data_IF_725001718085
#
_entry.id   IF_725001718085
#
_cell.length_a   1.000
_cell.length_b   1.000
_cell.length_c   1.000
_cell.angle_alpha   90.00
_cell.angle_beta   90.00
_cell.angle_gamma   90.00
#
_symmetry.space_group_name_H-M   'P 1'
#
loop_
_entity.id
_entity.type
_entity.pdbx_description
1 polymer ?
#
# COMPACT_ATOMS: atom_id res chain seq x y z
N UNK A 1 -2.20 30.17 4.64
CA UNK A 1 -2.85 29.96 5.16
C UNK A 1 -4.00 29.23 4.96
N UNK A 2 -3.61 27.58 4.53
CA UNK A 2 -4.98 27.04 3.79
C UNK A 2 -5.75 26.40 5.17
N UNK A 3 -7.05 26.77 5.24
CA UNK A 3 -7.99 26.21 5.83
C UNK A 3 -8.24 24.44 5.52
N UNK A 4 -7.82 24.01 6.66
CA UNK A 4 -8.41 22.32 6.60
C UNK A 4 -9.83 22.78 6.63
N UNK A 5 -10.96 22.41 5.40
CA UNK A 5 -11.67 21.94 5.91
C UNK A 5 -11.57 20.66 6.37
N UNK A 6 -12.65 20.71 7.63
CA UNK A 6 -13.43 20.21 8.46
C UNK A 6 -14.39 18.86 7.93
N UNK A 7 -13.86 17.57 7.58
CA UNK A 7 -14.75 16.79 6.64
C UNK A 7 -15.54 16.46 7.56
N UNK A 8 -17.41 16.90 6.89
CA UNK A 8 -18.30 16.45 7.55
C UNK A 8 -18.29 15.34 8.09
N UNK A 9 -19.05 14.83 9.26
CA UNK A 9 -19.37 13.38 9.51
C UNK A 9 -19.73 12.65 8.60
N UNK A 10 -18.66 11.73 8.09
CA UNK A 10 -19.48 10.90 6.73
C UNK A 10 -19.72 9.80 8.13
N UNK A 11 -21.33 8.73 7.39
CA UNK A 11 -21.59 7.93 8.24
C UNK A 11 -20.54 6.28 8.30
N UNK A 12 -20.23 6.17 9.65
CA UNK A 12 -19.20 4.92 9.40
C UNK A 12 -19.66 4.07 8.44
N UNK A 13 -18.37 3.23 8.36
CA UNK A 13 -19.16 2.06 7.14
C UNK A 13 -19.16 0.79 7.77
N UNK A 14 -20.45 0.46 8.45
CA UNK A 14 -21.27 -0.86 8.56
C UNK A 14 -20.83 -1.93 7.83
N UNK A 15 -19.85 -2.76 8.27
CA UNK A 15 -19.51 -3.58 8.04
C UNK A 15 -20.70 -5.33 8.31
N UNK A 16 -20.46 -6.38 7.82
CA UNK A 16 -21.26 -7.33 8.38
C UNK A 16 -20.10 -8.31 7.98
N UNK A 17 -19.94 -8.79 9.54
CA UNK A 17 -19.18 -9.84 10.05
C UNK A 17 -20.00 -10.63 9.38
N UNK A 18 -19.29 -12.15 8.92
CA UNK A 18 -19.38 -13.30 8.86
C UNK A 18 -19.17 -14.25 9.66
N UNK A 19 -19.51 -15.72 9.85
CA UNK A 19 -19.39 -16.40 10.82
C UNK A 19 -17.79 -16.76 10.64
N UNK A 20 -17.49 -17.15 9.40
CA UNK A 20 -15.97 -17.71 9.44
C UNK A 20 -15.34 -15.93 9.76
N UNK A 21 -15.56 -15.14 9.35
CA UNK A 21 -14.56 -14.11 10.12
C UNK A 21 -14.67 -13.70 11.67
N UNK A 22 -15.54 -13.75 12.25
CA UNK A 22 -15.90 -14.15 13.43
C UNK A 22 -15.04 -14.90 14.30
N UNK A 23 -14.40 -16.47 13.50
CA UNK A 23 -13.59 -17.12 13.97
C UNK A 23 -11.75 -16.92 13.53
N UNK A 24 -11.95 -16.00 12.59
CA UNK A 24 -10.71 -15.55 12.58
C UNK A 24 -9.72 -14.92 13.49
N UNK A 25 -10.19 -14.32 14.52
CA UNK A 25 -9.87 -14.34 16.07
C UNK A 25 -9.46 -12.95 16.32
N UNK A 26 -10.04 -12.23 17.10
CA UNK A 26 -9.65 -11.35 18.13
C UNK A 26 -8.10 -11.60 18.14
N UNK A 27 -7.00 -11.10 18.04
CA UNK A 27 -5.75 -11.04 18.33
C UNK A 27 -5.77 -10.58 20.29
N UNK A 28 -5.65 -11.29 21.36
CA UNK A 28 -5.91 -11.12 22.83
C UNK A 28 -4.56 -9.75 22.81
N UNK A 29 -5.49 -8.90 22.56
CA UNK A 29 -4.08 -8.01 23.42
C UNK A 29 -3.53 -7.50 24.64
N UNK A 30 -3.62 -9.08 24.92
CA UNK A 30 -3.27 -9.17 25.88
C UNK A 30 -1.31 -9.55 26.51
N UNK A 31 -0.71 -9.55 25.45
CA UNK A 31 0.41 -9.79 25.48
C UNK A 31 1.81 -8.32 24.94
N UNK A 32 2.02 -8.11 26.28
CA UNK A 32 2.66 -6.53 26.05
C UNK A 32 3.78 -7.12 24.27
N UNK A 33 3.74 -6.10 24.00
CA UNK A 33 4.39 -6.37 22.41
C UNK A 33 5.88 -6.10 22.74
N UNK A 34 7.24 -7.45 22.09
CA UNK A 34 7.86 -7.41 22.67
C UNK A 34 9.14 -6.12 22.68
N UNK A 35 9.91 -5.64 23.50
CA UNK A 35 10.90 -4.90 23.88
C UNK A 35 11.66 -4.84 22.71
N UNK A 36 11.38 -3.46 22.11
CA UNK A 36 12.46 -3.02 20.71
C UNK A 36 14.06 -3.65 20.93
N UNK A 37 14.63 -4.68 20.28
CA UNK A 37 15.92 -4.61 20.53
C UNK A 37 16.99 -3.25 20.25
N UNK A 38 17.77 -3.44 21.86
CA UNK A 38 18.84 -2.29 21.91
C UNK A 38 19.39 -1.67 20.48
N UNK A 39 19.17 -0.89 19.64
CA UNK A 39 19.87 -0.68 18.42
C UNK A 39 22.00 -1.03 18.77
N UNK A 40 22.23 -2.35 18.70
CA UNK A 40 23.50 -2.55 19.17
C UNK A 40 24.60 -1.78 17.91
N UNK A 41 25.24 -0.52 18.49
CA UNK A 41 26.17 -0.15 17.44
C UNK A 41 26.81 -0.96 16.43
N UNK A 42 27.50 -0.19 15.87
CA UNK A 42 28.95 -0.68 15.13
C UNK A 42 28.24 -2.00 14.12
N UNK A 43 27.47 -1.49 12.86
CA UNK A 43 27.44 -2.27 12.14
C UNK A 43 28.05 -1.23 11.15
N UNK A 44 29.54 -1.81 10.32
CA UNK A 44 29.85 -1.29 9.26
C UNK A 44 29.13 -1.45 8.19
N UNK A 45 29.14 -0.91 7.30
CA UNK A 45 28.16 -0.89 6.06
C UNK A 45 26.84 -0.98 6.05
N UNK A 46 25.75 -0.36 7.16
CA UNK A 46 24.15 -0.43 7.18
C UNK A 46 23.90 0.63 7.12
N UNK A 47 23.04 1.23 5.88
CA UNK A 47 22.11 2.72 5.73
C UNK A 47 21.36 2.14 7.63
N UNK A 48 21.95 3.15 8.32
CA UNK A 48 20.97 2.43 9.71
C UNK A 48 19.84 3.30 9.54
N UNK A 49 19.09 3.04 10.59
CA UNK A 49 17.74 3.13 10.59
C UNK A 49 17.76 4.36 11.47
N UNK A 50 18.42 5.40 11.76
CA UNK A 50 18.44 7.01 12.07
C UNK A 50 18.29 7.52 11.40
N UNK A 51 18.00 9.03 11.13
CA UNK A 51 17.54 10.05 10.38
C UNK A 51 16.82 10.66 10.92
N UNK A 52 15.93 11.92 10.43
CA UNK A 52 14.87 12.65 10.60
C UNK A 52 13.64 11.27 11.47
N UNK A 53 12.89 11.53 12.26
CA UNK A 53 12.11 10.47 12.90
C UNK A 53 10.88 11.05 11.94
N UNK A 54 10.12 10.23 10.95
CA UNK A 54 9.00 10.13 10.91
C UNK A 54 8.11 11.26 11.48
N UNK A 55 7.30 11.92 10.79
CA UNK A 55 6.38 13.30 11.26
C UNK A 55 4.87 11.81 12.20
N UNK A 56 4.96 11.03 11.67
CA UNK A 56 3.39 10.34 11.93
C UNK A 56 3.81 8.76 11.69
N UNK A 57 3.08 7.76 12.17
CA UNK A 57 3.54 6.25 11.92
C UNK A 57 2.73 5.61 10.58
N UNK A 58 3.52 4.75 10.63
CA UNK A 58 3.28 3.73 9.26
C UNK A 58 3.18 2.49 10.01
N UNK A 59 1.78 2.36 8.88
CA UNK A 59 1.30 0.61 8.68
C UNK A 59 2.09 0.18 7.32
N UNK A 60 2.89 -1.56 7.78
CA UNK A 60 3.50 -2.30 6.59
C UNK A 60 2.88 -3.40 6.63
N UNK A 61 2.40 -3.96 5.42
CA UNK A 61 1.88 -5.23 4.92
C UNK A 61 3.62 -5.64 5.23
N UNK A 62 3.63 -6.69 6.38
CA UNK A 62 5.45 -7.56 6.39
C UNK A 62 4.82 -8.99 5.83
N UNK A 63 4.69 -9.16 4.23
CA UNK A 63 4.00 -9.97 3.62
C UNK A 63 4.20 -11.62 3.59
N UNK A 64 5.53 -11.76 4.11
CA UNK A 64 5.97 -13.18 4.33
C UNK A 64 5.99 -13.79 5.68
N UNK A 65 5.75 -12.67 6.33
CA UNK A 65 4.86 -12.81 8.16
C UNK A 65 3.99 -12.78 8.16
N UNK A 66 2.94 -12.31 6.68
CA UNK A 66 1.70 -12.97 6.94
C UNK A 66 1.15 -12.02 8.49
N UNK A 67 1.71 -10.71 8.62
CA UNK A 67 1.21 -9.62 9.28
C UNK A 67 1.25 -7.98 8.85
N UNK A 68 0.41 -7.72 9.30
CA UNK A 68 0.42 -5.83 9.32
C UNK A 68 1.21 -5.77 10.59
N UNK A 69 2.43 -4.76 10.81
CA UNK A 69 2.13 -3.79 11.51
C UNK A 69 2.53 -2.64 11.35
N UNK A 70 2.01 -1.49 12.54
CA UNK A 70 2.63 -0.15 12.76
C UNK A 70 3.56 0.34 13.30
N UNK A 71 4.41 0.68 12.89
CA UNK A 71 5.60 1.51 13.55
C UNK A 71 5.68 3.29 13.69
N UNK A 72 5.55 3.31 14.99
CA UNK A 72 5.82 4.38 15.63
C UNK A 72 7.35 5.63 14.83
N UNK A 73 7.24 6.74 15.03
CA UNK A 73 8.75 7.50 14.13
C UNK A 73 9.75 7.17 15.02
N UNK A 74 9.86 6.61 15.88
CA UNK A 74 10.87 6.02 17.02
C UNK A 74 10.99 4.68 16.92
N UNK A 75 10.22 3.76 15.48
CA UNK A 75 10.33 2.46 15.82
C UNK A 75 10.16 1.62 16.21
N UNK A 76 9.25 1.83 17.36
CA UNK A 76 8.19 0.73 18.36
C UNK A 76 7.35 0.41 17.30
N UNK A 77 7.16 -1.17 17.87
CA UNK A 77 5.70 -1.15 16.91
C UNK A 77 4.51 -0.99 17.85
N UNK A 78 3.50 0.08 17.52
CA UNK A 78 2.29 0.50 18.08
C UNK A 78 1.30 -0.41 17.73
N UNK A 79 1.42 -1.06 16.75
CA UNK A 79 0.18 -2.07 16.63
C UNK A 79 0.64 -3.12 15.56
N UNK A 80 -0.13 -4.70 16.04
CA UNK A 80 0.28 -5.80 15.13
C UNK A 80 -1.04 -6.45 14.71
N UNK A 81 -1.34 -7.13 13.56
CA UNK A 81 -1.94 -7.54 13.38
C UNK A 81 -1.83 -8.88 12.63
N UNK A 82 -1.00 -10.20 13.44
CA UNK A 82 -0.48 -11.55 13.27
C UNK A 82 -1.52 -12.20 12.35
N UNK A 83 -1.47 -13.13 11.07
CA UNK A 83 -1.94 -14.00 10.76
C UNK A 83 -2.68 -15.08 11.59
N UNK A 84 -4.10 -15.06 12.23
CA UNK A 84 -4.65 -15.83 13.24
C UNK A 84 -4.54 -17.07 12.46
N UNK A 85 -4.89 -17.52 11.58
CA UNK A 85 -5.18 -18.55 10.41
C UNK A 85 -5.36 -18.16 8.97
N UNK A 86 -3.81 -19.16 8.48
CA UNK A 86 -3.26 -18.98 7.66
C UNK A 86 -3.86 -19.15 6.26
N UNK A 87 -4.93 -20.05 6.43
CA UNK A 87 -5.74 -20.44 5.58
C UNK A 87 -6.52 -19.04 4.75
N UNK A 88 -7.04 -17.94 6.06
CA UNK A 88 -7.98 -17.20 5.41
C UNK A 88 -7.30 -15.77 5.29
N UNK A 89 -5.82 -15.77 6.25
CA UNK A 89 -5.37 -14.64 6.21
C UNK A 89 -3.71 -14.82 5.87
N UNK A 90 -3.19 -14.71 4.78
CA UNK A 90 -1.70 -14.92 4.47
C UNK A 90 -1.16 -14.00 3.03
N UNK A 91 -0.01 -13.61 3.06
CA UNK A 91 0.77 -13.13 1.94
C UNK A 91 0.15 -11.82 1.84
N UNK A 92 0.21 -10.56 3.16
CA UNK A 92 -1.14 -9.57 2.61
C UNK A 92 0.28 -8.63 2.07
N UNK A 93 0.22 -8.40 0.80
CA UNK A 93 0.70 -7.59 -0.06
C UNK A 93 0.64 -6.14 -0.05
N UNK A 94 -1.12 -5.13 -0.04
CA UNK A 94 -1.21 -3.95 0.31
C UNK A 94 -2.02 -3.96 1.32
N UNK A 95 -1.93 -2.55 1.89
CA UNK A 95 -2.46 -1.96 3.37
C UNK A 95 -2.29 -0.64 3.02
N UNK A 96 -4.04 0.10 3.15
CA UNK A 96 -4.81 1.56 3.32
C UNK A 96 -5.48 1.69 4.51
N UNK A 97 -5.20 2.65 5.06
CA UNK A 97 -6.52 3.32 6.19
C UNK A 97 -7.79 3.74 5.04
N UNK A 98 -8.92 3.15 5.90
CA UNK A 98 -10.12 3.93 5.48
C UNK A 98 -10.16 5.67 5.55
N UNK A 99 -10.73 6.46 4.83
CA UNK A 99 -10.93 7.46 5.14
C UNK A 99 -10.76 8.05 6.58
N UNK A 100 -11.72 7.54 7.29
CA UNK A 100 -11.84 7.87 8.79
C UNK A 100 -10.62 7.32 9.74
N UNK A 101 -9.96 6.49 9.29
CA UNK A 101 -8.88 6.02 9.94
C UNK A 101 -9.31 5.06 11.30
N UNK A 102 -10.20 4.33 10.68
CA UNK A 102 -10.37 3.13 11.51
C UNK A 102 -10.81 1.65 11.36
N UNK A 103 -10.35 1.37 9.98
CA UNK A 103 -10.39 0.56 8.81
C UNK A 103 -9.30 0.78 8.29
N UNK A 104 -8.91 -0.87 7.60
CA UNK A 104 -7.63 -0.96 6.92
C UNK A 104 -8.38 -2.10 5.79
N UNK A 105 -8.18 -1.52 4.52
CA UNK A 105 -7.86 -2.47 3.30
C UNK A 105 -6.54 -3.32 3.02
N UNK A 106 -7.02 -4.32 2.86
CA UNK A 106 -6.07 -5.21 2.77
C UNK A 106 -6.27 -6.20 1.63
N UNK A 107 -4.78 -6.26 0.36
CA UNK A 107 -5.02 -7.51 -0.40
C UNK A 107 -4.08 -8.11 -0.34
N UNK A 108 -4.46 -9.98 -0.48
CA UNK A 108 -3.81 -10.47 -0.45
C UNK A 108 -3.31 -11.83 -1.54
N UNK A 109 -2.38 -11.02 -2.54
CA UNK A 109 -2.04 -11.70 -4.30
C UNK A 109 -2.28 -12.81 -3.81
N UNK A 110 -1.61 -13.67 -2.94
CA UNK A 110 -1.11 -14.78 -2.54
C UNK A 110 -1.55 -16.44 -2.38
N UNK A 111 -3.13 -15.29 -1.73
CA UNK A 111 -4.38 -15.73 -0.95
C UNK A 111 -5.84 -15.81 -2.02
N UNK A 112 -5.78 -14.98 -3.19
CA UNK A 112 -6.53 -14.77 -3.82
C UNK A 112 -7.79 -13.79 -3.50
N UNK A 113 -7.83 -13.30 -2.42
CA UNK A 113 -8.62 -12.41 -1.51
C UNK A 113 -8.47 -11.18 -0.98
N UNK A 114 -9.21 -10.06 -0.81
CA UNK A 114 -9.08 -8.47 -0.02
C UNK A 114 -9.91 -8.71 1.40
N UNK A 115 -9.34 -8.37 2.15
CA UNK A 115 -9.89 -7.82 3.13
C UNK A 115 -10.60 -6.46 3.40
N UNK A 116 -11.43 -6.26 4.73
CA UNK A 116 -11.20 -5.33 5.93
C UNK A 116 -11.20 -5.38 6.91
N UNK A 117 -9.68 -4.85 7.33
CA UNK A 117 -9.44 -5.27 9.16
C UNK A 117 -10.20 -3.83 10.06
N UNK A 118 -10.56 -4.41 10.94
CA UNK A 118 -10.76 -3.17 11.90
C UNK A 118 -9.67 -2.86 12.78
N UNK A 119 -9.20 -1.72 12.84
CA UNK A 119 -8.06 -1.58 13.83
C UNK A 119 -8.34 -1.57 15.13
N UNK A 120 -9.35 -1.02 15.56
CA UNK A 120 -8.99 -1.33 16.87
C UNK A 120 -9.61 -2.51 17.78
N UNK A 121 -10.11 -3.56 16.88
CA UNK A 121 -10.56 -4.64 17.21
C UNK A 121 -9.81 -5.61 17.12
N UNK A 122 -8.64 -5.43 16.19
CA UNK A 122 -7.75 -6.23 15.60
C UNK A 122 -8.21 -7.68 14.73
N UNK A 123 -9.68 -7.34 13.84
CA UNK A 123 -10.07 -8.64 13.96
C UNK A 123 -10.57 -7.59 12.36
N UNK A 124 -10.57 -9.09 11.74
CA UNK A 124 -11.16 -9.37 10.06
C UNK A 124 -12.59 -8.92 9.84
N UNK A 125 -13.22 -7.92 9.76
CA UNK A 125 -14.51 -7.42 9.57
C UNK A 125 -15.00 -7.79 8.40
N UNK A 126 -14.71 -8.13 7.03
CA UNK A 126 -15.17 -8.12 5.63
C UNK A 126 -14.13 -8.75 4.63
N UNK A 127 -14.03 -9.69 4.12
CA UNK A 127 -13.63 -10.80 3.03
C UNK A 127 -14.49 -10.89 1.40
N UNK A 128 -13.53 -10.34 0.73
CA UNK A 128 -14.00 -10.87 -0.81
C UNK A 128 -12.93 -11.80 -1.58
N UNK A 129 -13.52 -12.42 -2.43
CA UNK A 129 -12.57 -13.90 -2.82
C UNK A 129 -12.82 -15.12 -2.33
N UNK A 130 -11.69 -15.96 -2.60
CA UNK A 130 -11.81 -17.43 -1.33
C UNK A 130 -10.35 -17.78 -1.60
N UNK A 131 -10.34 -17.66 -0.12
CA UNK A 131 -8.64 -18.28 0.07
C UNK A 131 -8.02 -19.34 -0.57
N UNK A 132 -6.96 -19.70 -1.10
CA UNK A 132 -6.28 -20.36 -2.05
C UNK A 132 -6.98 -20.88 -3.49
N UNK A 133 -7.99 -20.19 -3.51
CA UNK A 133 -8.66 -20.41 -5.08
C UNK A 133 -8.46 -18.79 -6.07
N UNK A 134 -7.87 -19.28 -7.26
CA UNK A 134 -7.42 -18.13 -8.12
C UNK A 134 -8.78 -18.56 -9.43
N UNK A 135 -9.18 -17.70 -10.23
CA UNK A 135 -10.71 -17.73 -10.75
C UNK A 135 -10.87 -16.53 -11.25
N UNK A 136 -11.85 -16.44 -12.48
CA UNK A 136 -12.53 -15.50 -13.47
C UNK A 136 -14.14 -15.25 -13.01
N UNK A 137 -14.46 -15.71 -11.85
CA UNK A 137 -16.03 -15.29 -11.03
C UNK A 137 -16.08 -14.26 -10.60
N UNK A 138 -17.21 -13.54 -9.88
CA UNK A 138 -17.03 -12.15 -9.79
C UNK A 138 -16.65 -12.30 -7.83
N UNK A 139 -16.85 -13.54 -7.49
CA UNK A 139 -16.15 -13.49 -6.26
C UNK A 139 -14.70 -14.28 -6.17
N UNK A 140 -14.03 -14.64 -7.14
CA UNK A 140 -12.81 -14.99 -7.53
C UNK A 140 -11.85 -13.84 -8.12
N UNK A 141 -10.82 -13.92 -7.51
CA UNK A 141 -9.42 -13.08 -8.28
C UNK A 141 -8.22 -14.17 -8.43
N UNK A 142 -7.47 -13.62 -9.49
CA UNK A 142 -6.37 -14.34 -10.15
C UNK A 142 -5.32 -13.20 -9.58
N UNK A 143 -4.75 -13.21 -8.78
CA UNK A 143 -3.71 -11.87 -8.38
C UNK A 143 -4.31 -10.24 -7.63
N UNK A 144 -5.29 -10.58 -7.22
CA UNK A 144 -5.91 -9.07 -6.49
C UNK A 144 -4.72 -8.13 -6.11
N UNK A 145 -4.44 -7.12 -6.11
CA UNK A 145 -3.25 -6.39 -5.77
C UNK A 145 -4.13 -4.61 -5.03
N UNK A 146 -3.20 -3.87 -4.81
CA UNK A 146 -3.51 -2.71 -3.99
C UNK A 146 -5.32 -2.73 -3.52
N UNK A 147 -5.23 -1.99 -2.28
CA UNK A 147 -6.62 -2.11 -1.20
C UNK A 147 -6.94 -0.86 -0.73
N UNK A 148 -8.04 0.05 -1.19
CA UNK A 148 -8.51 1.28 -0.81
C UNK A 148 -9.95 1.00 -0.50
N UNK A 149 -10.43 1.52 0.61
CA UNK A 149 -11.60 2.45 1.39
C UNK A 149 -12.02 3.21 0.82
N UNK A 150 -12.64 3.77 -0.13
CA UNK A 150 -12.98 4.99 -0.94
C UNK A 150 -14.11 6.13 -0.38
N UNK A 151 -14.20 7.26 -0.25
CA UNK A 151 -15.16 8.24 0.81
C UNK A 151 -16.60 7.15 0.98
N UNK A 152 -17.32 6.81 -0.19
CA UNK A 152 -18.33 6.36 -0.16
C UNK A 152 -18.62 4.86 0.54
N UNK A 153 -17.34 4.44 0.88
CA UNK A 153 -17.24 3.06 1.38
C UNK A 153 -16.63 1.99 0.83
N UNK A 154 -17.02 2.27 -0.63
CA UNK A 154 -16.59 1.15 -1.93
C UNK A 154 -14.91 0.92 -1.39
N UNK A 155 -15.09 -1.03 -1.56
CA UNK A 155 -13.76 -1.24 -1.35
C UNK A 155 -13.39 -1.15 -2.99
N UNK A 156 -12.21 -0.85 -3.64
CA UNK A 156 -11.43 -0.77 -4.77
C UNK A 156 -10.16 -1.54 -4.63
N UNK A 157 -10.10 -2.14 -5.86
CA UNK A 157 -9.05 -3.21 -5.68
C UNK A 157 -8.98 -3.63 -7.80
N UNK A 158 -7.91 -3.95 -7.49
CA UNK A 158 -7.42 -4.73 -8.81
C UNK A 158 -7.37 -5.45 -8.90
N UNK A 159 -7.54 -7.02 -10.29
CA UNK A 159 -6.90 -8.45 -10.20
C UNK A 159 -6.52 -8.25 -11.46
N UNK A 160 -5.03 -8.51 -11.32
CA UNK A 160 -3.92 -8.34 -12.50
C UNK A 160 -4.28 -9.54 -13.70
N UNK A 161 -4.22 -10.86 -13.49
CA UNK A 161 -4.45 -11.28 -14.19
C UNK A 161 -5.78 -11.59 -15.23
N UNK A 162 -7.13 -10.80 -14.41
CA UNK A 162 -8.09 -10.43 -14.74
C UNK A 162 -8.52 -9.81 -15.93
N UNK A 163 -7.35 -8.76 -15.68
CA UNK A 163 -6.58 -7.45 -16.51
C UNK A 163 -8.23 -6.79 -16.61
N UNK A 164 -8.49 -6.52 -14.67
CA UNK A 164 -9.74 -5.61 -14.40
C UNK A 164 -9.79 -4.57 -12.98
N UNK A 165 -10.30 -3.69 -13.13
CA UNK A 165 -10.57 -3.04 -11.99
C UNK A 165 -11.77 -3.18 -11.22
N UNK A 166 -12.01 -2.87 -9.89
CA UNK A 166 -13.16 -3.73 -9.40
C UNK A 166 -13.62 -2.78 -8.41
N UNK A 167 -14.78 -2.60 -8.19
CA UNK A 167 -15.65 -1.35 -7.27
C UNK A 167 -16.38 -2.26 -6.13
N UNK A 168 -16.71 -3.12 -5.38
CA UNK A 168 -16.48 -3.84 -4.53
C UNK A 168 -18.06 -2.78 -3.49
N UNK A 169 -19.06 -3.37 -2.92
CA UNK A 169 -19.84 -2.84 -2.00
C UNK A 169 -20.12 -3.84 -0.90
N UNK A 170 -18.96 -3.58 0.08
CA UNK A 170 -18.93 -4.30 1.56
C UNK A 170 -20.49 -4.38 1.70
N UNK A 171 -21.18 -3.30 2.31
CA UNK A 171 -22.27 -3.65 3.22
C UNK A 171 -23.16 -4.41 2.06
N UNK A 172 -23.35 -4.43 0.59
CA UNK A 172 -24.26 -5.29 -0.29
C UNK A 172 -23.66 -6.46 -0.32
N UNK A 173 -22.03 -6.50 -0.40
CA UNK A 173 -21.29 -8.05 -0.16
C UNK A 173 -21.69 -8.01 -2.07
N UNK A 174 -21.31 -7.34 -3.21
CA UNK A 174 -21.76 -7.13 -4.63
C UNK A 174 -20.67 -6.47 -5.13
N UNK A 175 -20.35 -7.16 -5.96
CA UNK A 175 -19.88 -6.10 -7.17
C UNK A 175 -20.84 -4.40 -7.45
N UNK A 176 -19.76 -3.52 -6.98
CA UNK A 176 -21.04 -2.36 -7.47
C UNK A 176 -20.35 -1.66 -9.16
N UNK A 177 -19.10 -2.22 -9.60
CA UNK A 177 -18.98 -1.73 -10.67
C UNK A 177 -17.53 -2.31 -10.92
N UNK A 178 -17.62 -2.73 -12.44
CA UNK A 178 -16.29 -3.41 -13.11
C UNK A 178 -15.60 -2.79 -13.74
N UNK A 179 -14.59 -2.41 -14.12
CA UNK A 179 -13.74 -1.81 -15.37
C UNK A 179 -12.78 -3.12 -15.89
N UNK A 180 -12.45 -3.11 -17.04
CA UNK A 180 -11.76 -4.17 -17.76
C UNK A 180 -12.33 -5.09 -18.36
N UNK A 181 -12.11 -5.57 -19.74
CA UNK A 181 -12.51 -6.65 -20.24
C UNK A 181 -11.83 -8.37 -19.46
N UNK A 182 -12.53 -9.02 -18.67
CA UNK A 182 -11.88 -10.11 -18.16
C UNK A 182 -11.09 -11.15 -18.91
N UNK A 183 -10.06 -11.16 -18.77
CA UNK A 183 -9.11 -11.84 -20.06
C UNK A 183 -8.57 -11.09 -21.14
N UNK A 184 -8.95 -10.12 -21.19
CA UNK A 184 -8.58 -9.13 -22.49
C UNK A 184 -7.47 -7.86 -21.40
N UNK A 185 -6.32 -8.20 -21.39
CA UNK A 185 -4.83 -7.70 -20.96
C UNK A 185 -3.86 -6.97 -21.87
N UNK A 186 -4.98 -5.94 -22.53
CA UNK A 186 -3.94 -4.63 -23.61
C UNK A 186 -4.83 -3.45 -22.79
N UNK A 187 -4.22 -2.17 -23.08
CA UNK A 187 -4.05 -0.86 -22.75
C UNK A 187 -5.07 -0.64 -24.06
N UNK A 188 -6.39 -0.29 -23.40
CA UNK A 188 -8.04 0.09 -23.64
C UNK A 188 -8.98 0.88 -22.86
N UNK A 189 -8.43 1.44 -21.66
CA UNK A 189 -9.01 2.00 -20.74
C UNK A 189 -10.13 2.56 -21.43
N UNK A 190 -11.55 2.84 -20.11
CA UNK A 190 -11.64 1.68 -19.18
C UNK A 190 -11.90 0.62 -19.75
N UNK A 191 -11.98 0.00 -21.24
CA UNK A 191 -12.82 -0.99 -21.69
C UNK A 191 -11.74 -2.33 -21.31
N UNK A 192 -10.53 -2.31 -21.11
CA UNK A 192 -9.28 -3.47 -21.11
C UNK A 192 -8.34 -2.52 -20.24
N UNK A 193 -7.37 -3.09 -19.21
CA UNK A 193 -6.14 -2.98 -19.10
C UNK A 193 -4.69 -4.07 -19.11
N UNK A 194 -3.86 -3.51 -19.41
CA UNK A 194 -2.66 -4.43 -19.61
C UNK A 194 -2.12 -4.90 -18.13
N UNK A 195 -2.46 -5.44 -17.23
CA UNK A 195 -2.17 -5.91 -16.07
C UNK A 195 -2.12 -4.85 -15.30
N UNK A 196 -3.31 -4.55 -14.76
CA UNK A 196 -3.49 -3.27 -13.72
C UNK A 196 -3.09 -3.91 -12.63
N UNK A 197 -1.94 -2.96 -12.09
CA UNK A 197 -1.20 -3.26 -10.68
C UNK A 197 -1.53 -2.47 -9.82
N UNK A 198 -1.86 -1.00 -9.93
CA UNK A 198 -2.60 -0.28 -9.36
C UNK A 198 -4.03 0.26 -8.88
N UNK A 199 -4.40 0.76 -8.33
CA UNK A 199 -5.96 1.59 -9.00
C UNK A 199 -6.17 2.51 -7.49
N UNK A 200 -5.08 3.60 -7.49
CA UNK A 200 -5.45 4.61 -6.16
C UNK A 200 -6.34 5.49 -6.78
N UNK A 201 -6.73 6.36 -5.67
CA UNK A 201 -7.87 7.20 -5.83
C UNK A 201 -6.97 9.26 -5.48
N UNK A 202 -6.96 10.11 -6.42
CA UNK A 202 -7.09 11.20 -6.64
C UNK A 202 -8.14 12.08 -5.41
N UNK A 203 -7.55 13.15 -4.42
CA UNK A 203 -8.63 13.52 -3.82
C UNK A 203 -9.96 13.96 -4.27
N UNK A 204 -10.04 14.66 -5.66
CA UNK A 204 -11.58 14.70 -6.17
C UNK A 204 -12.33 13.91 -6.37
N UNK A 205 -11.69 11.76 -6.00
CA UNK A 205 -12.33 11.14 -6.16
C UNK A 205 -12.08 10.34 -7.51
N UNK A 206 -11.28 11.10 -8.93
CA UNK A 206 -10.47 10.20 -9.87
C UNK A 206 -9.73 8.75 -9.68
N UNK A 207 -9.86 7.89 -10.32
CA UNK A 207 -8.73 6.69 -10.20
C UNK A 207 -7.87 6.99 -10.95
N UNK A 208 -6.30 6.63 -10.23
CA UNK A 208 -5.14 6.17 -11.10
C UNK A 208 -5.14 4.73 -11.40
N UNK A 209 -5.23 4.58 -12.71
CA UNK A 209 -4.81 3.47 -12.82
C UNK A 209 -3.40 2.67 -13.54
N UNK A 210 -2.48 2.07 -12.88
CA UNK A 210 -1.14 1.45 -12.88
C UNK A 210 -1.27 0.16 -14.00
N UNK A 211 -0.46 0.19 -14.88
CA UNK A 211 -0.96 -0.76 -15.92
C UNK A 211 1.08 -1.61 -15.80
N UNK A 212 1.15 -2.80 -15.46
CA UNK A 212 2.86 -3.06 -15.57
C UNK A 212 3.00 -3.53 -16.99
N UNK A 213 1.87 -3.56 -18.36
CA UNK A 213 2.28 -3.55 -19.07
C UNK A 213 2.67 -2.18 -20.07
N UNK A 214 3.95 -1.93 -20.17
CA UNK A 214 4.31 -1.11 -20.75
C UNK A 214 4.63 0.15 -20.01
N UNK A 215 4.08 0.30 -18.91
CA UNK A 215 4.11 1.15 -17.71
C UNK A 215 3.26 2.42 -17.94
N UNK A 216 1.62 2.28 -18.39
CA UNK A 216 0.82 2.92 -18.79
C UNK A 216 0.16 3.71 -17.32
N UNK A 217 0.03 4.50 -17.22
CA UNK A 217 -0.94 5.14 -16.39
C UNK A 217 -1.94 5.94 -16.78
N UNK A 218 -3.53 6.02 -16.26
CA UNK A 218 -4.86 6.21 -16.72
C UNK A 218 -5.41 7.03 -15.41
N UNK A 219 -5.81 8.49 -15.29
CA UNK A 219 -6.50 8.40 -14.72
C UNK A 219 -8.30 8.71 -15.13
N UNK A 220 -8.90 8.46 -14.50
CA UNK A 220 -10.53 8.13 -14.96
C UNK A 220 -11.63 8.44 -13.75
N UNK A 221 -12.01 9.18 -14.35
CA UNK A 221 -13.66 9.66 -13.53
C UNK A 221 -14.15 8.58 -12.97
N UNK A 222 -14.73 8.51 -11.62
CA UNK A 222 -15.89 7.40 -11.55
C UNK A 222 -16.68 6.85 -12.18
N UNK A 223 -17.18 7.76 -13.43
CA UNK A 223 -17.63 7.00 -14.17
C UNK A 223 -17.41 6.74 -15.34
N UNK A 224 -15.89 6.47 -15.64
CA UNK A 224 -15.30 5.71 -15.97
C UNK A 224 -14.86 6.46 -17.97
N UNK A 225 -14.69 7.73 -17.43
CA UNK A 225 -14.17 8.78 -18.65
C UNK A 225 -12.68 8.86 -18.53
N UNK A 226 -11.80 8.71 -19.31
CA UNK A 226 -10.59 8.74 -19.51
C UNK A 226 -10.14 10.34 -19.15
N UNK A 227 -9.43 10.91 -18.36
CA UNK A 227 -9.20 12.25 -18.29
C UNK A 227 -7.75 12.49 -19.09
N UNK A 228 -6.98 11.35 -18.68
CA UNK A 228 -5.56 11.09 -19.92
C UNK A 228 -5.24 10.10 -19.53
N UNK A 229 -4.22 9.31 -20.26
CA UNK A 229 -3.50 8.40 -20.34
C UNK A 229 -2.09 8.32 -20.85
N UNK A 230 -1.29 7.92 -20.12
CA UNK A 230 0.57 7.87 -20.43
C UNK A 230 0.90 6.90 -20.04
N UNK A 231 2.58 6.79 -20.34
CA UNK A 231 3.30 5.57 -20.31
C UNK A 231 4.56 6.46 -19.41
N UNK A 232 4.47 6.29 -18.18
CA UNK A 232 5.40 6.51 -17.52
C UNK A 232 6.95 6.73 -18.26
N UNK A 233 8.09 7.31 -17.79
CA UNK A 233 9.36 7.47 -18.38
C UNK A 233 10.37 6.92 -17.81
N UNK A 234 11.10 5.98 -18.55
CA UNK A 234 12.22 5.27 -18.00
C UNK A 234 11.49 4.03 -16.85
N UNK A 235 10.77 3.47 -16.91
CA UNK A 235 10.07 2.68 -15.71
C UNK A 235 9.94 1.06 -16.56
N UNK A 236 10.40 0.07 -16.16
CA UNK A 236 10.64 -1.23 -16.82
C UNK A 236 9.08 -2.08 -16.39
N UNK A 237 9.01 -1.55 -15.16
CA UNK A 237 7.66 -2.71 -14.65
C UNK A 237 7.20 -1.84 -13.75
N UNK A 238 6.18 -0.93 -13.81
CA UNK A 238 5.19 0.02 -13.29
C UNK A 238 4.50 -1.29 -12.10
N UNK A 239 5.01 -0.86 -10.38
CA UNK A 239 4.02 -1.60 -9.51
C UNK A 239 3.65 -0.22 -9.31
N UNK A 240 3.37 -0.23 -7.35
CA UNK A 240 2.25 0.77 -7.57
C UNK A 240 2.43 2.70 -7.81
N UNK A 241 1.54 3.19 -8.22
CA UNK A 241 1.50 4.17 -8.31
C UNK A 241 0.72 5.33 -7.23
N UNK A 242 1.27 6.44 -7.65
CA UNK A 242 0.45 7.58 -6.44
C UNK A 242 0.43 8.95 -7.17
N UNK A 243 -0.61 9.57 -7.01
CA UNK A 243 -0.72 11.16 -6.90
C UNK A 243 0.58 11.77 -5.93
N UNK A 244 1.31 12.63 -6.26
CA UNK A 244 1.74 13.72 -5.81
C UNK A 244 0.87 14.38 -4.31
N UNK A 245 1.15 14.70 -3.04
CA UNK A 245 0.28 15.48 -2.67
C UNK A 245 -0.66 16.64 -3.09
N UNK A 246 0.28 17.66 -4.25
CA UNK A 246 -0.76 18.50 -5.07
C UNK A 246 -1.38 17.71 -5.88
N UNK A 247 -1.15 16.68 -6.41
CA UNK A 247 -2.44 16.24 -6.94
C UNK A 247 -1.72 16.24 -8.62
N UNK A 248 -0.76 16.63 -9.06
CA UNK A 248 -0.16 17.50 -10.17
C UNK A 248 0.82 16.28 -10.99
N UNK A 249 1.17 15.51 -10.42
CA UNK A 249 2.44 14.52 -10.69
C UNK A 249 2.34 13.01 -10.23
N UNK A 250 2.50 12.29 -10.77
CA UNK A 250 2.52 10.99 -10.81
C UNK A 250 3.96 10.44 -9.97
N UNK A 251 3.84 9.90 -8.78
CA UNK A 251 5.10 9.04 -8.49
C UNK A 251 4.89 7.49 -8.50
N UNK A 252 5.82 7.02 -8.84
CA UNK A 252 5.94 5.45 -9.85
C UNK A 252 7.20 4.57 -9.19
N UNK A 253 7.23 2.90 -8.64
CA UNK A 253 8.22 2.65 -8.16
C UNK A 253 8.38 1.84 -9.42
N UNK A 254 9.53 1.47 -9.74
CA UNK A 254 9.62 0.17 -10.83
C UNK A 254 10.53 -0.67 -10.20
N UNK A 255 9.66 -1.93 -10.35
CA UNK A 255 9.96 -3.55 -9.77
C UNK A 255 10.40 -4.10 -10.00
N UNK A 256 11.77 -3.46 -10.13
CA UNK A 256 12.90 -3.89 -10.95
C UNK A 256 14.27 -4.16 -10.49
N UNK A 257 15.11 -4.48 -10.71
CA UNK A 257 16.30 -4.76 -10.31
C UNK A 257 17.93 -3.98 -11.16
N UNK A 258 18.57 -2.56 -11.08
CA UNK A 258 18.45 -2.10 -10.04
C UNK A 258 16.94 -1.46 -10.07
N UNK A 259 16.11 -0.95 -8.98
CA UNK A 259 15.36 -0.43 -9.24
C UNK A 259 15.40 1.57 -8.88
N UNK A 260 14.43 1.54 -9.45
CA UNK A 260 13.82 3.80 -9.26
C UNK A 260 12.69 3.66 -8.65
N UNK A 261 12.63 4.97 -8.36
CA UNK A 261 11.49 5.90 -8.28
C UNK A 261 11.75 7.06 -9.04
N UNK A 262 10.44 7.15 -9.96
CA UNK A 262 10.24 8.56 -10.96
C UNK A 262 8.82 9.38 -10.35
N UNK A 263 9.41 10.97 -10.31
CA UNK A 263 8.21 11.96 -9.97
C UNK A 263 7.64 12.12 -11.36
N UNK A 264 7.18 12.19 -12.27
CA UNK A 264 6.51 12.68 -13.74
C UNK A 264 5.33 13.53 -14.21
N UNK A 265 5.72 14.11 -14.53
CA UNK A 265 4.04 15.15 -15.14
C UNK A 265 3.56 14.47 -16.40
N UNK A 266 2.19 13.95 -15.77
CA UNK A 266 1.51 12.84 -16.37
C UNK A 266 0.73 13.67 -18.22
N UNK A 267 1.16 14.58 -18.58
CA UNK A 267 0.88 15.78 -19.17
C UNK A 267 1.71 15.99 -20.23
N UNK A 268 2.96 16.45 -19.75
CA UNK A 268 4.15 16.43 -20.13
C UNK A 268 5.31 15.68 -20.95
N UNK A 269 4.93 14.33 -19.75
CA UNK A 269 5.74 13.02 -19.36
C UNK A 269 7.45 13.92 -19.11
N UNK A 270 7.41 14.77 -18.62
CA UNK A 270 8.73 14.92 -18.02
C UNK A 270 9.12 14.53 -16.58
N UNK A 271 9.82 14.16 -16.36
CA UNK A 271 10.86 13.46 -15.21
C UNK A 271 10.99 14.98 -13.99
N UNK A 272 10.35 15.33 -13.26
CA UNK A 272 10.38 16.49 -11.74
C UNK A 272 11.45 15.81 -11.25
N UNK A 273 11.35 14.45 -11.27
CA UNK A 273 12.47 13.94 -9.65
C UNK A 273 12.74 12.17 -10.52
N UNK A 274 13.95 11.76 -10.04
CA UNK A 274 14.13 10.25 -9.82
C UNK A 274 15.07 10.37 -9.11
N UNK A 275 15.17 8.55 -8.09
CA UNK A 275 15.64 7.96 -7.47
C UNK A 275 16.15 6.43 -8.18
N UNK A 276 17.78 7.08 -8.43
CA UNK A 276 17.82 5.49 -9.01
C UNK A 276 19.79 5.42 -8.92
N UNK A 277 20.00 4.27 -8.62
CA UNK A 277 21.19 3.83 -8.04
C UNK A 277 21.66 2.66 -8.55
N UNK A 278 23.00 2.31 -9.16
CA UNK A 278 23.11 0.93 -10.14
C UNK A 278 23.61 -0.10 -8.98
N UNK A 279 24.37 0.30 -7.92
CA UNK A 279 24.84 -1.03 -7.25
C UNK A 279 25.11 0.01 -5.69
N UNK A 280 25.38 -1.56 -4.64
CA UNK A 280 25.33 -0.79 -3.70
C UNK A 280 24.33 -0.89 -1.96
N UNK A 281 24.32 -0.33 -0.97
CA UNK A 281 23.11 -0.43 -0.37
C UNK A 281 22.48 0.93 -0.22
N UNK A 282 22.56 1.29 -1.10
CA UNK A 282 21.62 2.44 -1.57
C UNK A 282 20.54 2.30 -2.45
N UNK A 283 21.18 0.96 -3.42
CA UNK A 283 20.19 0.85 -4.71
C UNK A 283 19.03 -0.09 -4.31
N UNK A 284 17.67 0.12 -5.17
CA UNK A 284 16.45 -0.63 -4.54
C UNK A 284 16.47 -2.15 -5.36
N UNK A 285 16.07 -2.81 -5.00
CA UNK A 285 15.82 -4.03 -5.38
C UNK A 285 14.19 -4.46 -5.45
N UNK A 286 13.48 -4.43 -6.58
CA UNK A 286 12.22 -4.31 -6.53
C UNK A 286 11.13 -3.51 -5.68
N UNK A 287 11.21 -2.04 -5.45
CA UNK A 287 10.66 -1.06 -4.71
C UNK A 287 9.48 -1.15 -5.30
N UNK A 288 8.05 -1.97 -4.73
CA UNK A 288 6.56 -1.67 -4.97
C UNK A 288 6.11 -0.75 -4.88
N UNK A 289 6.22 -0.07 -3.63
CA UNK A 289 5.62 1.15 -3.33
C UNK A 289 6.42 2.59 -3.23
N UNK A 290 6.35 3.43 -3.78
CA UNK A 290 6.79 4.63 -3.45
C UNK A 290 5.70 5.83 -3.23
N UNK A 291 5.82 6.66 -2.50
CA UNK A 291 4.38 7.86 -1.83
C UNK A 291 5.15 9.08 -1.41
N UNK A 292 4.57 10.57 -1.72
CA UNK A 292 5.12 11.75 -0.93
C UNK A 292 4.80 12.06 0.15
N UNK A 293 5.68 12.09 1.41
CA UNK A 293 5.49 12.29 2.51
C UNK A 293 4.60 13.62 2.52
N UNK A 294 3.59 14.19 2.96
CA UNK A 294 2.65 15.12 2.95
C UNK A 294 3.66 16.46 3.70
N UNK A 295 3.90 16.35 4.73
CA UNK A 295 4.69 17.03 5.88
C UNK A 295 5.86 17.49 5.32
N UNK A 296 6.71 16.40 5.10
CA UNK A 296 8.32 16.93 4.62
C UNK A 296 8.65 16.92 3.15
N UNK A 297 7.81 16.35 1.82
CA UNK A 297 7.74 15.53 1.13
C UNK A 297 8.74 15.01 0.31
N UNK A 298 9.24 14.63 1.20
CA UNK A 298 10.33 13.03 1.19
C UNK A 298 9.37 12.16 0.83
N UNK A 299 10.56 10.74 0.27
CA UNK A 299 9.91 10.32 -0.40
C UNK A 299 9.76 8.61 0.17
N UNK A 300 8.27 7.98 0.88
CA UNK A 300 8.51 6.83 1.30
C UNK A 300 8.50 5.83 0.19
N UNK A 301 9.77 5.01 0.71
CA UNK A 301 9.51 3.22 -0.29
C UNK A 301 9.66 2.05 0.27
N UNK A 302 8.96 1.39 -0.26
CA UNK A 302 8.80 -0.06 0.18
C UNK A 302 9.98 -0.70 -1.23
N UNK A 303 10.81 -1.04 -0.04
CA UNK A 303 12.00 -2.17 -0.99
C UNK A 303 12.18 -3.22 -0.28
N UNK A 304 11.46 -4.18 -1.71
CA UNK A 304 10.92 -5.32 -1.03
C UNK A 304 12.29 -6.38 -0.45
N UNK A 305 12.75 -6.74 -1.65
CA UNK A 305 14.10 -7.66 -1.92
C UNK A 305 15.19 -7.22 -1.07
N UNK A 306 14.99 -6.29 -0.56
CA UNK A 306 16.02 -5.36 0.43
C UNK A 306 15.39 -6.04 1.63
N UNK A 307 14.29 -6.37 2.11
CA UNK A 307 13.51 -6.53 3.66
C UNK A 307 13.08 -5.44 4.04
N UNK A 308 12.92 -4.16 3.74
CA UNK A 308 13.32 -2.79 4.67
C UNK A 308 12.11 -1.81 3.93
N UNK A 309 11.55 -0.86 4.93
CA UNK A 309 11.38 0.25 4.60
C UNK A 309 12.06 1.82 4.33
N UNK A 310 12.05 2.55 3.91
CA UNK A 310 12.89 3.53 3.66
C UNK A 310 12.44 5.10 3.37
N UNK A 311 13.08 5.95 3.90
CA UNK A 311 12.51 7.53 3.00
C UNK A 311 13.92 7.96 2.89
N UNK A 312 13.72 8.23 1.30
CA UNK A 312 14.66 9.32 0.66
C UNK A 312 14.02 10.93 0.84
N UNK A 313 15.35 11.37 1.74
CA UNK A 313 15.50 13.27 1.53
C UNK A 313 15.02 13.55 0.00
N UNK A 314 14.25 14.49 -0.76
CA UNK A 314 14.32 14.61 -1.49
C UNK A 314 14.81 15.47 -2.49
N UNK A 315 15.83 16.45 -2.06
CA UNK A 315 16.68 17.24 -2.24
C UNK A 315 18.01 16.31 -2.53
N UNK A 316 18.87 15.78 -1.26
CA UNK A 316 19.66 15.53 -1.22
C UNK A 316 19.88 13.91 -2.29
N UNK A 317 18.77 13.67 -2.23
CA UNK A 317 18.30 11.85 -2.34
C UNK A 317 19.36 10.71 -1.42
N UNK A 318 19.52 11.63 -0.93
CA UNK A 318 20.26 10.36 0.77
C UNK A 318 18.94 9.70 1.49
N UNK A 319 18.93 7.98 1.68
CA UNK A 319 18.43 7.81 2.69
C UNK A 319 19.02 8.29 3.77
N UNK A 320 17.14 8.64 4.30
CA UNK A 320 17.67 9.41 6.06
C UNK A 320 16.99 8.63 6.89
N UNK A 321 16.00 7.26 6.87
CA UNK A 321 15.36 6.75 7.76
C UNK A 321 15.09 5.37 6.74
N UNK A 322 15.02 4.52 7.55
CA UNK A 322 15.19 3.38 7.77
C UNK A 322 13.98 2.32 8.53
N UNK A 323 13.53 1.11 8.17
CA UNK A 323 12.96 0.23 9.11
C UNK A 323 12.62 -1.31 8.32
N UNK A 324 13.24 -2.16 9.23
CA UNK A 324 13.75 -3.61 8.27
C UNK A 324 15.54 -3.10 8.58
N UNK A 325 15.76 -4.51 8.36
CA UNK A 325 17.64 -4.40 8.15
C UNK A 325 17.84 -5.41 6.69
N UNK A 326 18.41 -4.62 6.01
CA UNK A 326 19.18 -4.69 4.73
C UNK A 326 19.46 -5.96 4.24
N UNK A 327 18.69 -6.76 3.40
CA UNK A 327 18.86 -8.36 3.30
C UNK A 327 18.94 -8.99 4.10
N UNK A 328 17.97 -8.72 5.58
CA UNK A 328 18.02 -9.27 6.37
C UNK A 328 16.67 -9.66 6.90
N UNK A 329 15.88 -10.96 6.81
CA UNK A 329 14.77 -11.21 6.70
C UNK A 329 14.47 -11.97 8.22
N UNK A 330 13.58 -11.61 9.17
CA UNK A 330 12.94 -11.73 9.96
C UNK A 330 11.57 -11.45 10.54
N UNK A 331 10.84 -12.28 11.81
CA UNK A 331 9.84 -11.89 12.55
C UNK A 331 10.30 -10.79 13.91
N UNK A 332 11.31 -10.51 14.04
CA UNK A 332 11.88 -9.72 15.52
C UNK A 332 11.81 -8.33 15.29
N UNK A 333 11.05 -7.70 16.24
CA UNK A 333 11.03 -6.38 15.95
C UNK A 333 12.06 -5.56 15.27
N UNK A 334 12.32 -4.56 14.49
CA UNK A 334 13.23 -4.19 13.49
C UNK A 334 13.28 -4.81 12.59
N UNK A 335 12.57 -6.43 12.25
CA UNK A 335 13.05 -6.99 11.06
C UNK A 335 11.92 -7.08 10.05
N UNK A 336 11.85 -7.35 8.78
CA UNK A 336 10.74 -7.17 8.09
C UNK A 336 11.16 -8.63 7.30
N UNK A 337 10.38 -9.50 6.52
CA UNK A 337 10.44 -9.96 5.42
C UNK A 337 9.52 -10.29 4.13
N UNK A 338 10.14 -9.36 3.20
CA UNK A 338 9.42 -9.40 1.71
C UNK A 338 8.28 -8.51 2.51
N UNK A 339 8.54 -7.26 2.72
CA UNK A 339 7.26 -5.78 2.96
C UNK A 339 7.09 -5.65 1.48
N UNK A 340 5.83 -5.73 1.55
CA UNK A 340 5.27 -4.81 0.26
C UNK A 340 4.44 -3.82 -0.18
N UNK A 341 3.08 -3.70 0.63
CA UNK A 341 2.51 -2.37 1.14
C UNK A 341 2.74 -1.71 2.38
N UNK A 342 2.72 -0.21 2.17
CA UNK A 342 2.68 0.88 3.36
C UNK A 342 2.00 2.17 3.39
N UNK A 343 1.19 2.11 3.98
CA UNK A 343 0.97 3.19 4.67
C UNK A 343 1.16 4.41 5.89
N UNK A 344 0.47 5.59 6.19
CA UNK A 344 0.54 6.18 7.04
C UNK A 344 -0.77 6.73 7.92
N UNK A 345 0.20 6.29 9.33
CA UNK A 345 -1.24 6.95 9.76
C UNK A 345 -1.19 8.24 10.45
N UNK A 346 -2.21 9.76 9.75
CA UNK A 346 -2.26 10.85 9.76
C UNK A 346 -3.58 11.11 10.82
N UNK A 347 -4.14 10.13 11.30
CA UNK A 347 -5.50 10.04 12.03
C UNK A 347 -4.98 9.69 13.53
N UNK A 348 -4.10 9.55 13.93
CA UNK A 348 -4.09 9.51 15.82
C UNK A 348 -2.89 10.67 16.03
N UNK A 349 -3.31 11.06 17.37
CA UNK A 349 -1.89 11.80 17.70
C UNK A 349 -1.08 11.05 18.71
N UNK A 350 -0.29 10.35 17.74
CA UNK A 350 0.94 9.23 18.53
C UNK A 350 1.96 9.93 19.66
N UNK A 351 1.99 11.13 19.29
CA UNK A 351 2.85 11.80 20.42
C UNK A 351 2.38 12.12 21.51
N UNK A 352 1.58 12.04 21.89
CA UNK A 352 0.14 12.04 23.21
C UNK A 352 0.80 10.80 23.99
N UNK A 353 0.53 9.32 22.92
CA UNK A 353 0.83 7.89 23.45
C UNK A 353 2.38 7.68 23.43
N UNK A 354 3.06 8.18 22.90
CA UNK A 354 4.43 8.35 23.32
C UNK A 354 4.64 9.07 24.39
N UNK A 355 4.53 9.28 25.24
CA UNK A 355 4.98 10.09 26.31
C UNK A 355 4.22 9.68 27.71
N UNK A 356 3.54 8.71 26.92
CA UNK A 356 3.16 7.90 29.01
C UNK A 356 3.88 6.56 28.48
#
# INVERSE_FOLDING_TARGET
MAAHAMAADKPAVEVKVTPEMAGAGVVSSGAALPPIPPVTGNRKNRVASWGKPLPYPIIIADRRNNRLIEIAPDKRILWEFPSPNLKVYRGNEDVSFSPDGKLLAVSEEDNYDVHIVDYEKRALVWTWGTPDTKGHADQLFNYPDDAHILDDGIFLTNDIRNCRVMFIDPKQNKVHAEWGTRGQCRHDPPRAFGYPNGATNFENGDILVTEIKEAWHSRITREGKVVWSVRAPNIHYASDSFPTVDGKQIIVADFWKPGRVVIFDPLTRKIAWEYFVKSGDKMLDHPSIAMELPETGDILVVDDLHDRVIVIDRKTKEIIWQYGELRRKGHAPGLLNYPDGVDIDVFRDWKATLAK
#
